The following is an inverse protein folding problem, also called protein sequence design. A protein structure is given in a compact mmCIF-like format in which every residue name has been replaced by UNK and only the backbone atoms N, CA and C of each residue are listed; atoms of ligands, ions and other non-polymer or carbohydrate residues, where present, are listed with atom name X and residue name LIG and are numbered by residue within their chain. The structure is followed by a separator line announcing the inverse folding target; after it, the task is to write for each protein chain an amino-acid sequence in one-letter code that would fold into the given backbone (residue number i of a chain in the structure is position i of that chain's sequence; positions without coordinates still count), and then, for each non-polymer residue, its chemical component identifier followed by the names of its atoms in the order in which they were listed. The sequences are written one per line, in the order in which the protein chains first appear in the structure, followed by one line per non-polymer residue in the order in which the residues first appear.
data_IF_861458656805
#
_entry.id   IF_861458656805
#
_cell.length_a   1.000
_cell.length_b   1.000
_cell.length_c   1.000
_cell.angle_alpha   90.00
_cell.angle_beta   90.00
_cell.angle_gamma   90.00
#
_symmetry.space_group_name_H-M   'P 1'
#
loop_
_entity.id
_entity.type
_entity.pdbx_description
1 polymer ?
#
# COMPACT_ATOMS: atom_id res chain seq x y z
N UNK A 1 17.37 -62.09 6.75
CA UNK A 1 17.55 -61.19 5.29
C UNK A 1 17.86 -59.87 5.61
N UNK A 2 19.21 -59.51 5.29
CA UNK A 2 19.70 -58.72 5.59
C UNK A 2 18.59 -57.50 5.21
N UNK A 3 18.49 -56.45 6.01
CA UNK A 3 18.14 -55.03 6.13
C UNK A 3 19.55 -54.14 5.34
N UNK A 4 19.14 -54.11 3.86
CA UNK A 4 19.97 -53.03 2.68
C UNK A 4 19.77 -51.79 3.69
N UNK A 5 21.02 -51.31 4.66
CA UNK A 5 21.18 -49.94 5.12
C UNK A 5 21.07 -49.06 3.71
N UNK A 6 19.92 -48.25 3.81
CA UNK A 6 20.15 -46.96 3.11
C UNK A 6 20.77 -46.16 3.14
N UNK A 7 21.97 -46.37 2.45
CA UNK A 7 22.77 -45.51 2.42
C UNK A 7 22.06 -44.11 2.13
N UNK A 8 21.79 -43.06 3.13
CA UNK A 8 21.61 -41.79 2.92
C UNK A 8 22.63 -41.14 2.19
N UNK A 9 22.47 -40.73 1.03
CA UNK A 9 23.50 -39.94 -0.20
C UNK A 9 23.73 -38.80 0.01
N UNK A 10 24.65 -39.23 0.96
CA UNK A 10 25.61 -37.46 1.81
C UNK A 10 26.77 -37.59 0.99
N UNK A 11 26.73 -36.31 0.66
CA UNK A 11 28.00 -35.32 -0.32
C UNK A 11 29.11 -35.39 0.22
N UNK A 12 29.24 -35.77 1.75
CA UNK A 12 30.73 -35.37 2.99
C UNK A 12 30.94 -34.13 2.95
N UNK A 13 29.98 -33.65 2.94
CA UNK A 13 30.61 -31.98 3.10
C UNK A 13 31.09 -31.81 4.20
N UNK A 14 31.80 -30.73 4.88
CA UNK A 14 31.83 -30.21 6.28
C UNK A 14 30.35 -29.66 6.81
N UNK A 15 29.93 -29.44 8.17
CA UNK A 15 29.22 -28.84 8.29
C UNK A 15 30.02 -27.45 8.69
N UNK A 16 28.78 -26.52 8.31
CA UNK A 16 28.81 -25.16 7.86
C UNK A 16 28.02 -24.48 8.92
N UNK A 17 28.57 -23.29 9.34
CA UNK A 17 28.01 -22.87 10.32
C UNK A 17 27.25 -21.11 9.77
N UNK A 18 26.41 -20.97 9.78
CA UNK A 18 26.39 -19.48 8.31
C UNK A 18 25.83 -18.59 9.85
N UNK A 19 26.25 -16.81 9.61
CA UNK A 19 25.95 -15.83 10.40
C UNK A 19 25.71 -15.17 9.38
N UNK A 20 24.82 -13.79 10.39
CA UNK A 20 24.61 -12.45 9.10
C UNK A 20 25.58 -11.28 9.27
N UNK A 21 26.23 -10.70 8.65
CA UNK A 21 26.55 -9.30 8.90
C UNK A 21 26.30 -8.60 8.08
N UNK A 22 25.45 -7.52 8.38
CA UNK A 22 24.38 -6.56 8.10
C UNK A 22 23.49 -7.39 6.79
N UNK A 23 23.81 -7.01 5.67
CA UNK A 23 23.41 -7.64 4.19
C UNK A 23 23.82 -9.23 3.77
N UNK A 24 24.95 -9.27 3.74
CA UNK A 24 25.65 -10.16 3.57
C UNK A 24 25.52 -11.37 5.14
N UNK A 25 25.47 -12.74 3.98
CA UNK A 25 25.67 -14.10 4.43
C UNK A 25 27.24 -14.98 5.07
N UNK A 26 27.34 -15.11 5.59
CA UNK A 26 28.87 -15.66 6.11
C UNK A 26 28.93 -16.86 6.37
N UNK A 27 29.23 -17.76 5.98
CA UNK A 27 29.91 -19.08 5.88
C UNK A 27 31.13 -19.18 6.50
N UNK A 28 30.97 -20.13 7.10
CA UNK A 28 32.35 -20.66 8.03
C UNK A 28 32.36 -22.39 7.84
N UNK A 29 33.46 -23.02 7.74
CA UNK A 29 33.38 -24.52 7.58
C UNK A 29 34.13 -24.43 9.24
N UNK A 30 33.75 -25.66 9.70
CA UNK A 30 34.69 -26.54 10.98
C UNK A 30 35.63 -27.01 10.71
N UNK A 31 36.82 -26.66 10.67
CA UNK A 31 38.10 -27.52 10.94
C UNK A 31 37.82 -28.53 11.34
N UNK A 32 38.49 -30.24 11.20
CA UNK A 32 38.83 -31.07 12.05
C UNK A 32 40.09 -31.17 12.65
N UNK A 33 40.12 -29.92 13.54
CA UNK A 33 41.81 -29.87 14.25
C UNK A 33 41.35 -29.80 15.72
N UNK A 34 41.53 -30.99 16.27
CA UNK A 34 40.62 -31.13 17.51
C UNK A 34 41.79 -30.53 18.52
N UNK A 35 41.86 -29.07 18.91
CA UNK A 35 42.59 -29.02 19.97
C UNK A 35 42.63 -29.69 21.26
N UNK A 36 43.51 -29.91 22.11
CA UNK A 36 43.62 -30.84 23.10
C UNK A 36 42.82 -30.54 24.42
N UNK A 37 41.90 -29.57 24.35
CA UNK A 37 40.27 -29.13 25.19
C UNK A 37 39.10 -29.66 24.37
N UNK A 38 39.01 -30.04 23.60
CA UNK A 38 37.81 -30.75 22.75
C UNK A 38 37.05 -29.42 21.99
N UNK A 39 37.20 -28.06 21.88
CA UNK A 39 36.55 -27.35 20.93
C UNK A 39 37.02 -27.36 19.13
N UNK A 40 35.97 -27.23 18.65
CA UNK A 40 35.51 -27.48 17.42
C UNK A 40 36.16 -25.62 17.32
N UNK A 41 37.53 -25.90 16.30
CA UNK A 41 37.79 -24.26 15.29
C UNK A 41 36.90 -24.30 13.96
N UNK A 42 36.39 -23.06 14.02
CA UNK A 42 35.51 -22.82 12.48
C UNK A 42 37.02 -21.99 12.19
N UNK A 43 36.87 -22.28 10.26
CA UNK A 43 37.86 -21.50 9.48
C UNK A 43 37.21 -19.98 9.18
N UNK A 44 38.03 -19.16 8.66
CA UNK A 44 37.64 -17.77 8.27
C UNK A 44 36.28 -17.95 7.47
N UNK A 45 35.59 -16.63 8.24
CA UNK A 45 34.35 -16.22 7.84
C UNK A 45 34.28 -15.39 5.94
N UNK A 46 33.49 -16.42 4.74
CA UNK A 46 34.01 -16.13 4.02
C UNK A 46 32.25 -15.76 3.51
N UNK A 47 32.07 -14.82 2.84
CA UNK A 47 30.86 -14.26 2.34
C UNK A 47 30.41 -14.96 1.03
N UNK A 48 29.13 -15.56 1.20
CA UNK A 48 28.07 -16.74 0.40
C UNK A 48 27.98 -15.95 -0.61
N UNK A 49 27.67 -15.72 -1.65
CA UNK A 49 27.39 -15.21 -3.05
C UNK A 49 25.82 -15.56 -2.93
N UNK A 50 25.23 -14.51 -3.74
CA UNK A 50 23.96 -14.88 -4.18
C UNK A 50 24.23 -15.48 -5.42
N UNK A 51 24.64 -15.70 -6.38
CA UNK A 51 24.77 -16.73 -7.29
C UNK A 51 24.89 -18.55 -7.08
N UNK A 52 25.82 -18.48 -5.95
CA UNK A 52 25.98 -19.77 -5.35
C UNK A 52 24.82 -20.40 -4.72
N UNK A 53 24.29 -19.28 -4.05
CA UNK A 53 22.83 -19.47 -2.75
C UNK A 53 21.60 -20.25 -3.95
N UNK A 54 21.47 -19.14 -5.19
CA UNK A 54 20.76 -19.55 -6.17
C UNK A 54 21.16 -20.78 -6.85
N UNK A 55 22.20 -21.30 -7.09
CA UNK A 55 22.59 -22.72 -7.95
C UNK A 55 22.26 -23.64 -6.99
N UNK A 56 22.39 -23.50 -5.76
CA UNK A 56 22.35 -24.67 -4.52
C UNK A 56 20.89 -24.74 -4.65
N UNK A 57 20.05 -23.72 -4.14
CA UNK A 57 18.39 -23.63 -4.01
C UNK A 57 17.57 -24.69 -5.72
N UNK A 58 17.90 -23.86 -6.95
CA UNK A 58 17.69 -24.73 -8.40
C UNK A 58 17.99 -25.85 -7.91
N UNK A 59 18.83 -26.72 -7.54
CA UNK A 59 18.97 -27.84 -7.21
C UNK A 59 18.43 -28.97 -6.31
N UNK A 60 17.58 -28.45 -5.58
CA UNK A 60 17.15 -29.14 -4.38
C UNK A 60 15.41 -29.43 -4.73
N UNK A 61 15.41 -30.91 -5.04
CA UNK A 61 14.27 -31.58 -5.53
C UNK A 61 12.96 -31.19 -5.01
N UNK A 62 11.56 -31.38 -5.51
CA UNK A 62 10.77 -30.84 -5.26
C UNK A 62 10.02 -31.73 -3.94
N UNK A 63 10.44 -32.76 -3.51
CA UNK A 63 10.27 -33.48 -2.42
C UNK A 63 10.54 -32.63 -1.09
N UNK A 64 12.19 -32.68 -1.42
CA UNK A 64 12.39 -31.90 0.15
C UNK A 64 11.96 -30.23 -0.21
N UNK A 65 11.80 -29.40 -1.03
CA UNK A 65 11.38 -28.38 -1.04
C UNK A 65 10.10 -28.41 -0.21
N UNK A 66 8.74 -29.67 -0.21
CA UNK A 66 7.35 -29.79 0.41
C UNK A 66 7.87 -30.20 2.11
N UNK A 67 8.92 -30.77 2.46
CA UNK A 67 9.33 -31.57 3.45
C UNK A 67 9.48 -29.58 4.22
N UNK A 68 10.38 -28.89 3.37
CA UNK A 68 10.44 -27.29 3.79
C UNK A 68 9.40 -26.53 4.23
N UNK A 69 7.90 -27.21 4.17
CA UNK A 69 6.89 -25.97 3.77
C UNK A 69 6.43 -25.17 2.69
N UNK A 70 7.16 -25.31 1.81
CA UNK A 70 6.59 -24.70 0.28
C UNK A 70 6.11 -25.68 -0.84
N UNK A 71 5.08 -24.98 -1.17
CA UNK A 71 4.28 -25.63 -2.69
C UNK A 71 5.12 -26.40 -3.80
N UNK A 72 6.11 -25.84 -3.59
CA UNK A 72 7.45 -26.25 -4.97
C UNK A 72 6.84 -25.88 -5.95
N UNK A 73 5.34 -25.62 -6.37
CA UNK A 73 4.96 -25.10 -7.94
C UNK A 73 4.76 -23.56 -7.85
N UNK A 74 4.23 -23.24 -6.90
CA UNK A 74 3.85 -21.95 -6.82
C UNK A 74 4.98 -21.05 -5.92
N UNK A 75 5.97 -21.69 -5.45
CA UNK A 75 6.91 -21.37 -4.59
C UNK A 75 8.00 -21.55 -4.19
N UNK A 76 9.06 -21.70 -5.13
CA UNK A 76 10.39 -22.23 -5.11
C UNK A 76 11.10 -21.57 -4.36
N UNK A 77 12.03 -22.11 -3.26
CA UNK A 77 12.92 -21.52 -2.74
C UNK A 77 14.20 -20.47 -3.48
N UNK A 78 14.60 -20.81 -4.47
CA UNK A 78 15.07 -20.26 -5.71
C UNK A 78 14.65 -18.56 -6.02
N UNK A 79 13.25 -18.65 -6.20
CA UNK A 79 12.99 -17.55 -6.31
C UNK A 79 12.94 -15.85 -4.92
N UNK A 80 13.39 -16.49 -3.90
CA UNK A 80 13.79 -15.11 -2.63
C UNK A 80 15.02 -15.08 -3.32
N UNK A 81 15.62 -15.31 -4.14
CA UNK A 81 17.11 -14.76 -4.76
C UNK A 81 16.28 -13.85 -5.85
N UNK A 82 16.08 -12.74 -6.37
CA UNK A 82 15.82 -11.51 -7.29
C UNK A 82 16.81 -11.40 -8.19
N UNK A 83 16.51 -11.97 -9.54
CA UNK A 83 17.16 -11.64 -10.44
C UNK A 83 16.31 -10.64 -11.35
N UNK A 84 15.10 -10.74 -11.33
CA UNK A 84 14.58 -9.49 -11.98
C UNK A 84 13.46 -8.77 -11.28
N UNK A 85 13.82 -7.79 -11.23
CA UNK A 85 13.61 -6.72 -10.14
C UNK A 85 12.04 -6.40 -10.73
N UNK A 86 10.88 -6.18 -10.39
CA UNK A 86 9.47 -5.62 -10.94
C UNK A 86 9.38 -4.43 -10.69
N UNK A 87 9.65 -3.34 -12.20
CA UNK A 87 9.35 -1.82 -11.76
C UNK A 87 7.58 -1.53 -11.65
N UNK A 88 7.40 -0.44 -10.72
CA UNK A 88 5.89 -0.67 -10.38
C UNK A 88 5.19 0.76 -11.22
N UNK A 89 4.33 0.80 -11.57
CA UNK A 89 3.35 1.65 -12.83
C UNK A 89 3.46 2.83 -11.95
N UNK A 90 3.39 4.03 -13.07
CA UNK A 90 3.43 5.14 -12.50
C UNK A 90 1.80 5.73 -11.46
N UNK A 91 1.31 4.87 -11.40
CA UNK A 91 0.02 4.75 -10.49
C UNK A 91 0.34 4.88 -9.20
N UNK A 92 1.24 3.85 -8.80
CA UNK A 92 2.23 3.70 -7.48
C UNK A 92 2.87 5.00 -6.98
N UNK A 93 3.49 5.24 -8.04
CA UNK A 93 4.72 6.57 -7.52
C UNK A 93 4.33 7.45 -8.61
N UNK A 94 3.37 8.43 -8.06
CA UNK A 94 2.88 9.54 -8.49
C UNK A 94 3.85 10.71 -8.67
N UNK A 95 4.10 11.46 -10.01
CA UNK A 95 4.96 12.40 -9.89
C UNK A 95 4.03 14.26 -10.02
N UNK A 96 4.47 15.04 -9.06
CA UNK A 96 3.42 16.00 -8.43
C UNK A 96 4.39 17.25 -9.62
N UNK A 97 3.77 17.78 -10.49
CA UNK A 97 3.61 19.07 -11.18
C UNK A 97 3.32 20.47 -10.50
N UNK A 98 4.28 21.08 -9.87
CA UNK A 98 3.70 22.36 -9.17
C UNK A 98 4.13 23.78 -10.34
N UNK A 99 2.89 23.93 -10.91
CA UNK A 99 2.98 24.96 -11.66
C UNK A 99 3.82 25.00 -13.04
N UNK A 100 4.84 25.76 -13.14
CA UNK A 100 5.77 26.05 -14.21
C UNK A 100 7.43 25.34 -13.99
N UNK A 101 7.43 24.98 -12.59
CA UNK A 101 8.67 24.39 -12.04
C UNK A 101 9.03 22.63 -12.64
N UNK A 102 10.15 22.30 -12.34
CA UNK A 102 10.55 21.20 -12.65
C UNK A 102 9.49 20.18 -12.18
N UNK A 103 9.10 18.72 -12.60
CA UNK A 103 8.22 18.02 -11.90
C UNK A 103 9.07 17.14 -10.85
N UNK A 104 8.27 17.33 -9.76
CA UNK A 104 9.05 16.68 -8.68
C UNK A 104 8.53 15.02 -8.98
N UNK A 105 9.85 14.07 -8.84
CA UNK A 105 9.27 12.82 -8.72
C UNK A 105 8.67 12.41 -7.55
N UNK A 106 8.32 11.25 -7.57
CA UNK A 106 8.36 10.34 -5.98
C UNK A 106 9.37 9.56 -5.52
N UNK A 107 9.67 9.93 -4.59
CA UNK A 107 10.85 8.87 -3.92
C UNK A 107 11.18 7.66 -4.55
N UNK A 108 10.19 6.83 -4.92
CA UNK A 108 10.41 5.37 -5.25
C UNK A 108 11.34 5.07 -6.88
N UNK A 109 10.65 6.61 -7.62
CA UNK A 109 11.45 7.08 -8.84
C UNK A 109 12.76 7.36 -9.01
N UNK A 110 12.99 8.01 -7.83
CA UNK A 110 14.67 8.42 -7.43
C UNK A 110 15.13 7.49 -7.25
N UNK A 111 14.66 6.27 -6.07
CA UNK A 111 15.35 4.85 -6.32
C UNK A 111 16.02 4.23 -7.41
N UNK A 112 14.50 4.25 -8.05
CA UNK A 112 14.77 2.98 -9.04
C UNK A 112 15.63 3.68 -10.17
N UNK A 113 15.78 4.88 -10.54
CA UNK A 113 16.92 5.78 -11.13
C UNK A 113 18.75 5.18 -11.10
N UNK A 114 18.59 5.44 -9.50
CA UNK A 114 19.67 4.73 -8.34
C UNK A 114 20.27 3.38 -8.91
N UNK A 115 19.07 2.48 -8.55
CA UNK A 115 19.34 1.17 -9.15
C UNK A 115 19.60 0.79 -10.42
N UNK A 116 19.29 1.51 -11.52
CA UNK A 116 19.61 1.17 -13.02
C UNK A 116 20.84 1.69 -13.44
N UNK A 117 21.41 3.13 -12.67
CA UNK A 117 22.42 3.27 -12.93
C UNK A 117 23.85 2.44 -12.03
N UNK A 118 22.92 2.10 -10.78
CA UNK A 118 24.44 1.05 -10.24
C UNK A 118 24.67 -0.28 -11.02
N UNK A 119 23.02 -0.74 -11.71
CA UNK A 119 22.90 -1.88 -12.23
C UNK A 119 24.03 -2.25 -13.24
N UNK A 120 23.58 -0.54 -14.23
CA UNK A 120 25.01 -0.51 -15.85
C UNK A 120 25.96 -0.38 -15.01
N UNK A 121 26.47 0.19 -13.67
CA UNK A 121 27.90 0.32 -13.34
C UNK A 121 28.56 -1.62 -13.36
N UNK A 122 28.11 -1.95 -12.97
CA UNK A 122 28.39 -3.25 -12.47
C UNK A 122 28.38 -3.93 -13.53
N UNK A 123 27.43 -3.64 -14.60
CA UNK A 123 27.62 -4.72 -16.17
C UNK A 123 28.90 -4.00 -16.86
N UNK A 124 29.13 -2.87 -16.76
CA UNK A 124 30.42 -2.32 -16.78
C UNK A 124 31.97 -3.02 -16.36
N UNK A 125 31.49 -2.80 -14.99
CA UNK A 125 32.91 -3.53 -14.17
C UNK A 125 33.32 -4.79 -14.63
N UNK A 126 32.00 -5.04 -15.00
CA UNK A 126 32.29 -7.44 -14.96
C UNK A 126 32.47 -7.37 -16.80
N UNK A 127 31.90 -6.36 -17.15
CA UNK A 127 32.85 -6.15 -18.75
C UNK A 127 34.52 -6.08 -19.26
N UNK A 128 35.33 -5.34 -18.20
CA UNK A 128 36.47 -4.97 -17.90
C UNK A 128 37.00 -5.81 -16.89
N UNK A 129 36.01 -7.02 -15.85
CA UNK A 129 37.05 -7.38 -15.22
C UNK A 129 37.84 -7.30 -14.13
N UNK A 130 37.20 -6.42 -13.17
CA UNK A 130 37.71 -4.85 -12.47
C UNK A 130 36.99 -5.82 -10.84
N UNK A 131 37.93 -7.29 -10.87
CA UNK A 131 36.97 -7.75 -9.32
C UNK A 131 36.74 -7.03 -8.45
N UNK A 132 37.79 -6.40 -7.80
CA UNK A 132 37.74 -5.80 -6.45
C UNK A 132 36.46 -4.90 -6.74
N UNK A 133 36.31 -3.83 -7.54
CA UNK A 133 35.34 -2.56 -7.68
C UNK A 133 33.98 -3.09 -8.23
N UNK A 134 33.60 -4.28 -8.98
CA UNK A 134 32.71 -5.34 -8.95
C UNK A 134 32.00 -5.49 -7.62
N UNK A 135 32.55 -6.23 -6.82
CA UNK A 135 32.35 -6.66 -4.90
C UNK A 135 31.76 -5.80 -4.60
N UNK A 136 32.46 -4.78 -5.03
CA UNK A 136 31.91 -2.96 -4.23
C UNK A 136 30.54 -2.50 -4.74
N UNK A 137 30.50 -2.91 -6.09
CA UNK A 137 29.04 -2.03 -6.86
C UNK A 137 28.32 -3.45 -6.47
N UNK A 138 28.22 -4.54 -6.41
CA UNK A 138 27.30 -5.66 -6.08
C UNK A 138 26.35 -5.57 -4.82
N UNK A 139 27.52 -4.63 -3.66
CA UNK A 139 27.12 -4.56 -2.69
C UNK A 139 26.42 -3.09 -2.42
N UNK A 140 26.49 -2.27 -2.86
CA UNK A 140 25.92 -1.25 -3.04
C UNK A 140 24.66 -1.52 -4.12
N UNK A 141 24.55 -2.21 -5.34
CA UNK A 141 23.17 -2.62 -6.00
C UNK A 141 22.13 -3.04 -4.83
N UNK A 142 22.51 -4.49 -3.86
CA UNK A 142 22.32 -5.13 -3.08
C UNK A 142 21.37 -4.10 -1.70
N UNK A 143 22.12 -3.08 -1.43
CA UNK A 143 22.05 -2.22 -0.39
C UNK A 143 21.04 -1.24 -1.08
N UNK A 144 21.53 -0.91 -2.34
CA UNK A 144 19.58 0.24 -3.27
C UNK A 144 18.52 -0.80 -2.98
N UNK A 145 18.45 -1.84 -3.76
CA UNK A 145 17.27 -2.82 -3.83
C UNK A 145 16.57 -3.19 -2.60
N UNK A 146 17.61 -3.31 -1.20
CA UNK A 146 17.18 -3.74 -0.26
C UNK A 146 16.34 -2.73 0.44
N UNK A 147 16.91 -1.16 0.46
CA UNK A 147 16.14 -0.28 1.05
C UNK A 147 14.87 0.75 0.31
N UNK A 148 14.68 0.22 -1.21
CA UNK A 148 13.74 0.10 -1.57
C UNK A 148 12.55 -0.27 -1.60
N UNK A 149 12.73 -1.98 -0.99
CA UNK A 149 12.32 -2.38 -0.48
C UNK A 149 11.28 -1.97 0.81
N UNK A 150 12.68 -2.26 1.72
CA UNK A 150 12.46 -1.91 3.00
C UNK A 150 13.23 -0.95 3.72
N UNK A 151 13.24 0.60 3.93
CA UNK A 151 14.58 1.14 4.65
C UNK A 151 14.67 1.19 6.09
N UNK A 152 14.24 0.13 6.63
CA UNK A 152 14.12 0.00 8.22
C UNK A 152 14.89 -1.33 8.52
N UNK A 153 16.08 -1.67 8.00
CA UNK A 153 16.44 -3.28 8.24
C UNK A 153 16.94 -3.28 9.53
N UNK A 154 17.20 -2.36 10.73
CA UNK A 154 18.10 -2.12 11.88
C UNK A 154 19.29 -1.39 11.78
N UNK A 155 20.23 -1.51 12.85
CA UNK A 155 20.69 -0.70 13.56
C UNK A 155 22.30 -0.74 12.66
N UNK A 156 22.29 -2.12 11.61
CA UNK A 156 23.67 -2.25 11.23
C UNK A 156 23.71 -2.14 9.97
N UNK A 157 22.46 -1.72 9.27
CA UNK A 157 22.33 -1.09 7.82
C UNK A 157 22.46 0.42 7.71
N UNK A 158 22.93 1.14 6.75
CA UNK A 158 22.58 2.65 6.60
C UNK A 158 21.58 2.83 6.30
N UNK A 159 19.92 4.00 6.73
CA UNK A 159 19.01 3.88 6.45
C UNK A 159 19.30 4.93 4.97
N UNK A 160 18.80 4.93 3.86
CA UNK A 160 18.58 5.70 2.23
C UNK A 160 18.08 7.03 3.36
N UNK A 161 18.71 7.93 3.41
CA UNK A 161 18.31 9.32 2.89
C UNK A 161 18.10 10.24 1.53
N UNK A 162 17.29 10.83 1.21
CA UNK A 162 16.72 11.71 0.45
C UNK A 162 17.99 12.46 0.01
N UNK A 163 18.74 12.22 -1.40
CA UNK A 163 20.03 13.28 -1.52
C UNK A 163 19.96 14.96 -0.79
N UNK A 164 19.12 14.93 -1.52
CA UNK A 164 18.44 16.94 -1.24
C UNK A 164 17.63 17.59 0.46
N UNK A 165 17.28 16.39 1.51
CA UNK A 165 16.54 16.71 2.47
C UNK A 165 17.12 16.20 3.65
N UNK A 166 18.09 15.24 4.01
CA UNK A 166 18.35 14.35 4.99
C UNK A 166 17.07 13.52 5.42
N UNK A 167 15.78 13.52 4.83
CA UNK A 167 14.89 12.58 5.30
C UNK A 167 15.15 11.28 4.74
N UNK A 168 15.24 10.32 5.94
CA UNK A 168 14.52 9.04 5.49
C UNK A 168 13.58 8.41 4.30
N UNK A 169 13.78 7.84 3.37
CA UNK A 169 13.51 6.96 2.27
C UNK A 169 12.28 6.67 2.32
N UNK A 170 10.85 6.87 1.76
CA UNK A 170 9.98 6.15 2.33
C UNK A 170 10.08 5.15 0.98
N UNK A 171 9.88 3.83 1.75
CA UNK A 171 9.71 2.52 1.24
C UNK A 171 8.69 1.91 1.19
N UNK A 172 8.46 1.25 0.26
CA UNK A 172 6.87 0.04 -0.08
C UNK A 172 6.61 -0.30 1.09
N UNK A 173 7.71 -1.10 1.89
CA UNK A 173 7.17 -1.69 3.45
C UNK A 173 6.56 -0.48 4.44
N UNK A 174 7.23 0.73 4.20
CA UNK A 174 6.81 1.59 4.92
C UNK A 174 5.90 2.36 4.69
N UNK A 175 5.29 2.12 3.09
CA UNK A 175 4.01 2.80 2.93
C UNK A 175 2.41 1.65 2.71
N UNK A 176 2.96 0.92 3.05
CA UNK A 176 2.22 -0.37 3.79
C UNK A 176 1.68 -0.98 4.91
N UNK A 177 2.57 -0.22 6.21
CA UNK A 177 2.85 -0.38 7.44
C UNK A 177 2.59 1.23 8.15
N UNK A 178 1.78 0.77 9.40
CA UNK A 178 1.79 1.75 10.50
C UNK A 178 0.69 2.18 10.19
N UNK A 179 0.53 3.16 11.47
CA UNK A 179 -1.13 3.76 11.62
C UNK A 179 -1.15 4.65 10.26
N UNK A 180 -0.23 5.53 9.40
CA UNK A 180 -0.77 5.81 8.40
C UNK A 180 -0.13 4.90 6.80
N UNK A 181 -0.02 4.15 7.01
CA UNK A 181 0.35 2.82 6.01
C UNK A 181 -1.45 2.76 5.29
N UNK A 182 -0.61 2.17 4.43
CA UNK A 182 -2.27 2.12 3.26
C UNK A 182 -3.60 0.88 3.77
N UNK A 183 -2.84 -0.72 4.19
CA UNK A 183 -3.60 -0.72 4.94
C UNK A 183 -4.81 -0.25 5.79
N UNK A 184 -4.11 0.43 7.09
CA UNK A 184 -5.12 1.03 8.04
C UNK A 184 -5.04 2.45 7.77
N UNK A 185 -4.76 3.26 7.05
CA UNK A 185 -5.76 4.27 6.67
C UNK A 185 -6.71 4.40 5.28
N UNK A 186 -6.01 3.53 4.31
CA UNK A 186 -6.92 3.46 3.45
C UNK A 186 -7.84 2.84 3.00
N UNK A 187 -7.43 1.54 3.77
CA UNK A 187 -8.30 0.45 3.70
C UNK A 187 -9.85 0.18 5.14
N UNK A 188 -9.09 0.53 5.60
CA UNK A 188 -9.84 0.63 7.07
C UNK A 188 -10.15 1.51 7.37
N UNK A 189 -9.49 2.69 6.91
CA UNK A 189 -10.49 3.77 7.44
C UNK A 189 -10.40 4.83 6.44
N UNK A 190 -11.16 5.20 5.26
CA UNK A 190 -11.31 5.76 4.05
C UNK A 190 -11.81 7.41 4.73
N UNK A 191 -11.40 8.38 4.14
CA UNK A 191 -12.44 9.18 3.86
C UNK A 191 -13.52 8.97 3.06
N UNK A 192 -14.52 9.29 3.56
CA UNK A 192 -15.77 8.98 2.87
C UNK A 192 -16.72 10.65 2.54
N UNK A 193 -17.43 10.69 1.17
CA UNK A 193 -17.95 11.74 0.57
C UNK A 193 -19.38 11.77 1.63
N UNK A 194 -20.13 12.76 1.14
CA UNK A 194 -21.92 13.26 1.91
C UNK A 194 -21.96 12.86 3.37
N UNK A 195 -20.70 13.24 4.08
CA UNK A 195 -20.85 13.24 5.58
C UNK A 195 -20.85 14.93 5.85
N UNK A 196 -21.08 15.20 7.05
CA UNK A 196 -21.41 16.41 7.97
C UNK A 196 -20.40 16.19 9.10
N UNK A 197 -19.71 17.23 9.93
CA UNK A 197 -19.36 17.07 11.43
C UNK A 197 -19.28 18.75 11.61
N UNK A 198 -20.28 18.36 12.71
CA UNK A 198 -20.18 20.10 13.33
C UNK A 198 -20.78 20.17 15.33
N UNK A 199 -20.14 21.26 15.67
CA UNK A 199 -20.74 21.29 17.36
C UNK A 199 -22.68 20.60 17.38
N UNK A 200 -22.34 19.84 18.84
CA UNK A 200 -24.06 19.85 19.32
C UNK A 200 -24.39 20.54 20.70
N UNK A 201 -25.39 20.43 19.81
CA UNK A 201 -26.52 21.50 21.28
C UNK A 201 -27.50 20.23 21.79
N UNK A 202 -27.81 20.52 22.74
CA UNK A 202 -29.19 19.62 23.31
C UNK A 202 -30.69 21.32 23.39
N UNK A 203 -31.40 19.74 22.46
CA UNK A 203 -32.91 20.98 22.21
C UNK A 203 -33.67 19.97 22.66
N UNK A 204 -34.58 20.23 23.33
CA UNK A 204 -35.79 19.69 24.53
C UNK A 204 -36.63 19.02 23.85
N UNK A 205 -36.85 20.16 22.28
CA UNK A 205 -38.35 20.23 21.54
C UNK A 205 -38.56 19.08 20.50
N UNK A 206 -36.87 18.51 19.75
CA UNK A 206 -37.14 16.93 19.14
C UNK A 206 -37.04 15.88 19.65
N UNK A 207 -37.65 14.77 18.73
CA UNK A 207 -37.49 13.79 19.40
C UNK A 207 -36.05 13.02 19.39
N UNK A 208 -36.36 12.14 20.35
CA UNK A 208 -35.04 11.05 20.90
C UNK A 208 -34.66 10.54 19.58
N UNK A 209 -35.59 9.80 18.49
CA UNK A 209 -35.01 9.56 17.32
C UNK A 209 -34.73 10.71 16.36
N UNK A 210 -34.83 11.88 16.68
CA UNK A 210 -34.49 13.33 15.53
C UNK A 210 -33.30 13.96 15.53
N UNK A 211 -32.25 13.84 14.88
CA UNK A 211 -31.46 15.52 15.06
C UNK A 211 -31.85 16.66 13.85
N UNK A 212 -31.42 17.75 14.20
CA UNK A 212 -31.26 19.32 13.95
C UNK A 212 -30.16 19.24 13.72
N UNK A 213 -30.78 19.92 11.71
CA UNK A 213 -29.19 20.00 11.27
C UNK A 213 -29.23 21.35 10.96
N UNK A 214 -28.31 22.10 10.53
CA UNK A 214 -28.28 23.49 10.02
C UNK A 214 -28.68 23.56 8.65
N UNK A 215 -29.26 24.46 7.76
CA UNK A 215 -29.94 24.38 6.77
C UNK A 215 -28.56 24.68 5.47
N UNK A 216 -27.26 25.38 6.34
CA UNK A 216 -25.74 25.20 5.67
C UNK A 216 -25.21 24.18 5.29
N UNK A 217 -25.84 23.17 6.15
CA UNK A 217 -25.37 21.45 5.51
C UNK A 217 -26.40 20.79 5.34
N UNK A 218 -27.90 20.91 5.51
CA UNK A 218 -28.80 20.81 4.58
C UNK A 218 -28.57 20.77 2.79
N UNK A 219 -28.29 22.18 2.81
CA UNK A 219 -28.50 22.20 0.97
C UNK A 219 -26.81 21.75 0.41
N UNK A 220 -25.94 21.58 1.60
CA UNK A 220 -24.63 20.74 0.95
C UNK A 220 -24.71 18.89 0.45
N UNK A 221 -25.51 18.63 1.80
CA UNK A 221 -25.85 17.66 1.65
C UNK A 221 -26.78 16.37 0.79
N UNK A 222 -26.69 15.63 0.07
CA UNK A 222 -27.63 15.50 -1.07
C UNK A 222 -27.90 13.92 -1.07
N UNK A 223 -29.42 13.68 -1.14
CA UNK A 223 -29.65 12.64 -1.39
C UNK A 223 -29.67 11.91 -2.97
N UNK A 224 -29.18 10.78 -3.96
CA UNK A 224 -29.61 10.78 -5.15
C UNK A 224 -31.39 9.47 -4.83
N UNK A 225 -31.97 11.10 -5.59
CA UNK A 225 -33.35 10.29 -5.79
C UNK A 225 -33.78 10.02 -7.22
N UNK A 226 -34.36 8.87 -7.34
CA UNK A 226 -34.81 8.40 -8.78
C UNK A 226 -36.02 8.89 -9.20
N UNK A 227 -36.26 9.59 -10.16
CA UNK A 227 -37.59 10.06 -10.97
C UNK A 227 -38.54 9.04 -10.89
N UNK A 228 -39.60 8.85 -10.36
CA UNK A 228 -40.97 8.16 -10.60
C UNK A 228 -41.85 9.09 -11.19
N UNK A 229 -42.95 8.35 -11.72
CA UNK A 229 -44.60 8.93 -11.80
C UNK A 229 -44.99 10.02 -10.58
N UNK A 230 -44.73 9.79 -9.38
CA UNK A 230 -45.34 9.81 -8.37
C UNK A 230 -44.56 10.89 -7.68
N UNK A 231 -43.32 11.50 -7.85
CA UNK A 231 -42.35 12.12 -7.07
C UNK A 231 -41.59 13.08 -8.28
N UNK A 232 -41.74 13.00 -9.39
CA UNK A 232 -41.60 13.98 -10.59
C UNK A 232 -41.98 15.67 -10.46
N UNK A 233 -43.32 15.50 -10.00
CA UNK A 233 -43.41 17.33 -10.48
C UNK A 233 -42.89 18.04 -9.10
N UNK A 234 -42.46 17.36 -7.11
CA UNK A 234 -41.86 17.33 -6.47
C UNK A 234 -40.42 18.27 -6.36
N UNK A 235 -40.00 16.95 -7.39
CA UNK A 235 -38.56 16.89 -8.09
C UNK A 235 -38.03 18.16 -8.82
N UNK A 236 -39.22 18.39 -9.39
CA UNK A 236 -38.83 19.09 -10.45
C UNK A 236 -39.14 20.50 -9.90
N UNK A 237 -39.69 21.27 -8.84
CA UNK A 237 -39.95 21.71 -7.55
C UNK A 237 -38.23 22.01 -7.51
N UNK A 238 -37.72 21.45 -6.76
CA UNK A 238 -36.41 21.52 -5.97
C UNK A 238 -35.64 21.94 -7.31
N UNK A 239 -35.77 21.04 -8.59
CA UNK A 239 -34.94 21.62 -9.43
C UNK A 239 -35.17 23.09 -10.05
N UNK A 240 -35.96 23.73 -10.04
CA UNK A 240 -36.36 25.08 -10.26
C UNK A 240 -35.86 25.72 -9.15
N UNK A 241 -36.07 25.43 -8.09
CA UNK A 241 -35.06 26.18 -6.71
C UNK A 241 -33.89 26.15 -7.10
N UNK A 242 -32.95 25.23 -7.74
CA UNK A 242 -31.28 25.32 -7.50
C UNK A 242 -30.82 24.69 -6.55
N UNK A 243 -29.52 24.96 -6.31
CA UNK A 243 -29.15 24.69 -5.20
C UNK A 243 -29.25 26.25 -4.05
N UNK A 244 -29.21 27.08 -4.36
CA UNK A 244 -29.39 28.18 -3.28
C UNK A 244 -30.54 28.28 -2.43
N UNK A 245 -31.64 27.64 -2.79
CA UNK A 245 -32.78 28.16 -2.15
C UNK A 245 -33.34 26.53 -1.66
N UNK A 246 -33.42 26.51 -0.19
CA UNK A 246 -33.92 25.14 0.61
C UNK A 246 -35.26 25.21 0.29
N UNK A 247 -36.01 24.19 0.29
CA UNK A 247 -35.23 22.77 -0.04
C UNK A 247 -34.95 22.90 -1.79
N UNK A 248 -34.07 22.45 -2.34
CA UNK A 248 -33.64 22.27 -3.18
C UNK A 248 -32.76 21.13 -4.42
N UNK A 249 -31.91 21.47 -5.14
CA UNK A 249 -31.28 20.08 -5.61
C UNK A 249 -30.31 20.68 -6.08
N UNK A 250 -28.76 19.59 -5.85
CA UNK A 250 -27.33 20.02 -6.73
C UNK A 250 -27.10 19.29 -7.95
N UNK A 251 -27.51 18.16 -8.05
CA UNK A 251 -27.07 17.61 -9.73
C UNK A 251 -28.34 16.88 -10.06
N UNK A 252 -28.50 16.74 -11.08
CA UNK A 252 -28.99 15.80 -11.91
C UNK A 252 -27.97 15.13 -12.80
N UNK A 253 -28.46 13.45 -12.93
CA UNK A 253 -27.75 12.78 -13.60
C UNK A 253 -28.96 12.04 -14.82
N UNK A 254 -28.90 12.29 -15.50
CA UNK A 254 -29.70 11.84 -16.94
C UNK A 254 -29.14 10.57 -17.91
N UNK A 255 -28.87 9.08 -17.45
CA UNK A 255 -27.74 8.71 -17.89
C UNK A 255 -26.96 8.95 -17.38
N UNK A 256 -25.90 8.87 -18.25
CA UNK A 256 -24.25 8.74 -18.27
C UNK A 256 -23.69 10.31 -17.73
N UNK A 257 -24.62 11.40 -18.19
CA UNK A 257 -24.17 12.49 -18.18
C UNK A 257 -25.00 13.65 -16.68
N UNK A 258 -24.04 13.85 -15.85
CA UNK A 258 -24.22 14.35 -14.25
C UNK A 258 -24.09 15.67 -14.73
N UNK A 259 -25.43 16.80 -14.61
CA UNK A 259 -25.42 18.21 -14.78
C UNK A 259 -25.15 18.63 -13.58
N UNK A 260 -24.36 19.66 -13.34
CA UNK A 260 -24.42 20.92 -12.27
C UNK A 260 -25.06 22.03 -12.35
N UNK A 261 -26.07 22.15 -11.22
CA UNK A 261 -27.38 23.65 -10.66
C UNK A 261 -26.96 24.53 -10.81
N UNK A 262 -25.23 24.78 -10.49
CA UNK A 262 -25.01 26.14 -10.67
C UNK A 262 -24.15 26.35 -11.36
N UNK A 263 -23.90 25.51 -12.42
CA UNK A 263 -23.50 26.09 -13.55
C UNK A 263 -24.22 26.08 -14.42
N UNK A 264 -26.18 24.92 -15.02
CA UNK A 264 -26.84 25.25 -15.51
C UNK A 264 -27.84 25.92 -15.30
N UNK A 265 -28.99 26.50 -16.05
CA UNK A 265 -29.68 26.69 -15.81
C UNK A 265 -30.90 25.92 -15.36
N UNK A 266 -31.44 26.41 -14.22
CA UNK A 266 -32.16 25.03 -13.43
C UNK A 266 -33.65 25.10 -14.26
N UNK A 267 -34.13 25.94 -14.98
CA UNK A 267 -35.46 25.99 -14.83
C UNK A 267 -35.53 25.60 -16.36
N UNK A 268 -34.40 25.61 -17.33
CA UNK A 268 -35.09 24.63 -18.58
C UNK A 268 -35.19 23.58 -18.74
N UNK A 269 -34.58 22.99 -17.76
CA UNK A 269 -34.41 21.13 -17.51
C UNK A 269 -35.77 20.75 -17.18
N UNK A 270 -36.38 19.52 -18.02
CA UNK A 270 -37.05 18.93 -18.08
C UNK A 270 -37.05 17.51 -17.76
N UNK A 271 -37.83 16.82 -16.68
CA UNK A 271 -37.05 15.51 -15.40
C UNK A 271 -37.89 14.64 -16.73
N UNK A 272 -37.13 13.72 -16.89
CA UNK A 272 -37.82 12.45 -17.25
C UNK A 272 -37.27 10.92 -16.29
N UNK A 273 -38.81 10.36 -16.12
CA UNK A 273 -38.87 9.31 -15.51
C UNK A 273 -37.69 8.36 -15.73
N UNK A 274 -36.91 7.85 -14.65
CA UNK A 274 -35.49 7.54 -15.05
C UNK A 274 -34.21 8.24 -14.37
N UNK A 275 -34.15 9.71 -14.84
CA UNK A 275 -33.79 10.52 -14.36
C UNK A 275 -32.72 9.79 -12.51
N UNK A 276 -31.88 10.78 -12.16
CA UNK A 276 -31.82 10.65 -10.88
C UNK A 276 -31.33 12.70 -10.50
N UNK A 277 -31.96 12.79 -9.42
CA UNK A 277 -32.08 14.30 -8.86
C UNK A 277 -31.39 14.11 -7.60
N UNK A 278 -30.44 14.77 -7.27
CA UNK A 278 -29.07 14.85 -6.08
C UNK A 278 -30.05 16.19 -5.66
N UNK A 279 -30.76 15.69 -4.23
CA UNK A 279 -31.67 16.83 -3.81
C UNK A 279 -31.00 17.05 -2.86
N UNK A 280 -31.27 18.22 -1.95
CA UNK A 280 -30.80 18.19 -0.81
C UNK A 280 -31.72 17.24 0.21
N UNK A 281 -31.33 16.93 1.29
CA UNK A 281 -31.76 15.84 2.41
C UNK A 281 -32.88 17.23 2.92
N UNK A 282 -33.96 16.19 3.50
CA UNK A 282 -35.45 17.09 4.15
C UNK A 282 -35.62 16.27 5.42
N UNK A 283 -36.41 16.99 6.24
CA UNK A 283 -36.98 16.78 7.19
C UNK A 283 -37.73 14.77 6.86
N UNK A 284 -37.28 14.29 8.15
CA UNK A 284 -37.40 12.90 7.82
C UNK A 284 -36.80 11.45 7.20
N UNK A 285 -35.81 12.39 6.51
CA UNK A 285 -34.69 11.53 5.90
C UNK A 285 -33.79 10.72 7.13
N UNK A 286 -33.22 9.81 6.55
CA UNK A 286 -32.73 8.69 7.85
C UNK A 286 -30.96 9.08 7.37
N UNK A 287 -30.48 9.77 8.82
CA UNK A 287 -28.96 9.67 8.26
C UNK A 287 -28.12 8.78 9.22
N UNK A 288 -27.10 8.14 9.30
CA UNK A 288 -26.50 7.85 10.49
C UNK A 288 -25.54 8.79 11.05
N UNK A 289 -25.54 8.81 12.71
CA UNK A 289 -25.16 10.03 13.65
C UNK A 289 -23.89 9.40 14.32
N UNK A 290 -22.52 9.68 14.74
CA UNK A 290 -21.38 9.35 15.41
C UNK A 290 -20.91 10.40 16.06
N UNK A 291 -20.49 9.61 17.56
CA UNK A 291 -19.79 10.33 18.14
C UNK A 291 -18.33 9.56 18.57
N UNK A 292 -17.37 10.42 17.92
CA UNK A 292 -16.06 9.68 17.93
C UNK A 292 -15.40 10.15 19.51
N UNK A 293 -14.81 8.71 20.18
CA UNK A 293 -14.38 7.65 19.99
C UNK A 293 -15.82 6.36 20.10
N UNK A 294 -15.66 5.42 18.81
CA UNK A 294 -17.06 5.27 18.82
C UNK A 294 -16.88 3.42 19.18
N UNK A 295 -16.59 3.69 20.46
CA UNK A 295 -16.38 2.07 21.19
C UNK A 295 -17.38 1.07 21.66
N UNK A 296 -18.60 2.18 21.64
CA UNK A 296 -19.89 0.89 21.42
C UNK A 296 -20.46 0.92 20.18
N UNK A 297 -21.76 0.20 19.96
CA UNK A 297 -22.38 -0.16 18.97
C UNK A 297 -23.21 1.41 19.12
N UNK A 298 -23.75 1.37 20.11
CA UNK A 298 -24.76 2.81 20.18
C UNK A 298 -23.78 3.95 20.18
N UNK A 299 -22.82 3.77 19.81
CA UNK A 299 -21.86 5.63 19.44
C UNK A 299 -22.41 5.84 18.19
N UNK A 300 -22.60 4.70 17.01
CA UNK A 300 -23.32 4.81 15.81
C UNK A 300 -24.63 4.24 15.07
N UNK A 301 -25.48 5.28 15.56
CA UNK A 301 -27.14 4.84 15.34
C UNK A 301 -27.62 5.51 14.51
N UNK A 302 -28.72 4.88 13.76
CA UNK A 302 -29.55 5.85 12.96
C UNK A 302 -30.49 6.97 13.39
N UNK A 303 -30.96 8.03 12.86
CA UNK A 303 -31.65 9.36 13.12
C UNK A 303 -32.70 10.19 12.18
N UNK A 304 -34.03 10.49 12.28
CA UNK A 304 -34.73 11.21 11.03
C UNK A 304 -33.87 12.66 11.18
N UNK A 305 -33.86 13.56 10.64
CA UNK A 305 -33.56 14.96 9.53
C UNK A 305 -34.78 15.93 10.52
N UNK A 306 -34.44 16.89 11.10
CA UNK A 306 -35.05 17.97 11.31
C UNK A 306 -34.28 19.70 11.43
#
# INVERSE_FOLDING_TARGET
GEEAGATLAGCGAQPTKFSTLGLSIMMAYSQEVRDREGGERFAAKEALSAAEVYDVLSKTPIEDIRFLGFDGVHVHPRSFVMHALPVVPPCVRPCVVMGSKMPAHDDLTNKLVEIVELNQQVKKLKAENRLTFEMTAVEQLQWSVATYMHNDLGSDVPQAEIRNSQRPLKAIAQRLKGKEGRLRQNLMGKRVDFCGRTVITGDPTIAIDEVGIPFSVASNLTFPERVTKFNMGRLQDCVRNGPAKYPGANYIEAGDIKFDLQVTDPKSFVLNPGNIVHRHVRDGDYVLFNRQPSLHKMSLMGHRLK
#
